data_IF_993052285927
#
_entry.id   IF_993052285927
#
_cell.length_a   1.000
_cell.length_b   1.000
_cell.length_c   1.000
_cell.angle_alpha   90.00
_cell.angle_beta   90.00
_cell.angle_gamma   90.00
#
_symmetry.space_group_name_H-M   'P 1'
#
loop_
_entity.id
_entity.type
_entity.pdbx_description
1 polymer ?
#
# COMPACT_ATOMS: atom_id res chain seq x y z
N UNK A 1 40.48 48.86 -17.85
CA UNK A 1 40.79 47.79 -17.82
C UNK A 1 40.06 46.76 -16.93
N UNK A 2 39.72 45.39 -17.22
CA UNK A 2 39.21 44.68 -17.08
C UNK A 2 38.48 44.44 -15.47
N UNK A 3 37.22 44.00 -15.74
CA UNK A 3 36.53 43.19 -14.60
C UNK A 3 36.82 42.09 -13.96
N UNK A 4 36.52 42.02 -12.30
CA UNK A 4 35.94 40.58 -11.79
C UNK A 4 34.82 40.83 -10.98
N UNK A 5 33.79 40.51 -11.05
CA UNK A 5 32.88 39.85 -10.67
C UNK A 5 33.13 38.56 -9.70
N UNK A 6 33.46 38.40 -8.47
CA UNK A 6 33.31 36.74 -7.78
C UNK A 6 32.21 36.70 -7.76
N UNK A 7 31.00 36.11 -8.49
CA UNK A 7 29.80 35.48 -7.72
C UNK A 7 30.04 33.84 -7.61
N UNK A 8 29.96 34.13 -6.40
CA UNK A 8 30.70 32.22 -5.70
C UNK A 8 29.28 31.53 -5.94
N UNK A 9 28.65 30.66 -6.64
CA UNK A 9 27.65 29.58 -6.76
C UNK A 9 27.58 28.65 -6.03
N UNK A 10 26.75 29.28 -4.86
CA UNK A 10 26.77 27.84 -3.84
C UNK A 10 25.79 27.21 -4.42
N UNK A 11 26.10 26.18 -4.71
CA UNK A 11 25.60 24.87 -5.56
C UNK A 11 24.68 23.87 -3.62
N UNK A 12 23.68 24.86 -3.73
CA UNK A 12 22.88 23.55 -3.12
C UNK A 12 22.75 22.38 -3.12
N UNK A 13 23.32 21.50 -3.10
CA UNK A 13 22.74 19.64 -3.56
C UNK A 13 21.80 19.92 -2.29
N UNK A 14 20.45 19.96 -2.86
CA UNK A 14 19.87 18.73 -1.57
C UNK A 14 19.74 17.59 -1.78
N UNK A 15 20.41 16.98 -0.89
CA UNK A 15 20.39 15.34 -0.91
C UNK A 15 18.89 14.88 0.28
N UNK A 16 18.40 15.04 -1.10
CA UNK A 16 17.22 13.85 -0.41
C UNK A 16 17.90 12.67 -0.85
N UNK A 17 17.68 11.77 0.03
CA UNK A 17 18.71 10.56 0.37
C UNK A 17 17.75 9.65 1.53
N UNK A 18 16.46 9.58 1.73
CA UNK A 18 15.26 8.49 2.05
C UNK A 18 15.35 7.40 1.89
N UNK A 19 15.52 6.40 2.58
CA UNK A 19 14.97 5.13 2.32
C UNK A 19 14.00 4.91 1.32
N UNK A 20 14.40 4.26 0.43
CA UNK A 20 12.79 4.25 -0.52
C UNK A 20 12.27 3.12 0.28
N UNK A 21 10.84 3.11 0.54
CA UNK A 21 10.15 1.97 0.61
C UNK A 21 9.75 1.15 -0.23
N UNK A 22 10.55 -0.18 0.39
CA UNK A 22 10.87 -1.73 -0.32
C UNK A 22 9.42 -2.13 0.21
N UNK A 23 8.51 -2.80 -0.65
CA UNK A 23 7.38 -4.42 -0.68
C UNK A 23 8.53 -5.49 -0.66
N UNK A 24 8.66 -6.02 -0.21
CA UNK A 24 9.49 -7.55 0.09
C UNK A 24 8.99 -8.76 -0.39
N UNK A 25 7.26 -8.86 0.05
CA UNK A 25 6.41 -9.93 -0.43
C UNK A 25 5.07 -9.67 -0.16
N UNK A 26 4.03 -10.31 -0.81
CA UNK A 26 2.42 -10.34 -0.89
C UNK A 26 1.89 -11.54 -0.85
N UNK A 27 0.94 -11.72 0.04
CA UNK A 27 0.11 -12.92 0.33
C UNK A 27 -1.22 -12.24 0.34
N UNK A 28 -1.91 -12.80 -0.43
CA UNK A 28 -3.76 -12.60 -0.18
C UNK A 28 -4.53 -14.15 -0.30
N UNK A 29 -5.18 -14.01 1.07
CA UNK A 29 -5.57 -15.08 1.20
C UNK A 29 -7.31 -14.72 1.37
N UNK A 30 -8.19 -15.70 1.17
CA UNK A 30 -9.55 -15.43 0.89
C UNK A 30 -9.86 -16.49 2.41
N UNK A 31 -10.88 -15.59 3.20
CA UNK A 31 -11.36 -16.00 4.60
C UNK A 31 -12.91 -16.30 4.04
N UNK A 32 -13.02 -17.96 3.83
CA UNK A 32 -14.11 -18.27 3.64
C UNK A 32 -14.82 -18.16 5.16
N UNK A 33 -16.12 -17.63 4.88
CA UNK A 33 -17.28 -17.59 6.10
C UNK A 33 -18.30 -17.94 4.91
N UNK A 34 -18.29 -20.01 6.19
CA UNK A 34 -19.22 -20.98 5.83
C UNK A 34 -20.92 -19.78 6.48
N UNK A 35 -21.61 -19.45 5.71
CA UNK A 35 -22.80 -18.82 6.05
C UNK A 35 -23.96 -20.24 6.22
N UNK A 36 -24.39 -21.14 6.42
CA UNK A 36 -25.09 -22.37 6.23
C UNK A 36 -26.31 -21.88 6.06
N UNK A 37 -26.98 -21.12 6.18
CA UNK A 37 -28.75 -20.98 6.27
C UNK A 37 -29.38 -19.93 5.30
N UNK A 38 -28.44 -19.06 4.10
CA UNK A 38 -29.01 -18.03 3.81
C UNK A 38 -28.84 -18.43 1.65
N UNK A 39 -27.84 -19.56 1.26
CA UNK A 39 -27.98 -19.45 0.21
C UNK A 39 -27.97 -18.13 -0.72
N UNK A 40 -27.42 -17.36 -0.09
CA UNK A 40 -27.15 -15.70 -0.90
C UNK A 40 -25.56 -16.13 -0.82
N UNK A 41 -25.09 -15.28 -2.27
CA UNK A 41 -23.58 -15.04 -2.40
C UNK A 41 -22.78 -13.67 -1.08
N UNK A 42 -22.65 -14.46 0.37
CA UNK A 42 -22.07 -13.63 0.41
C UNK A 42 -20.37 -12.49 0.05
N UNK A 43 -20.52 -11.76 0.92
CA UNK A 43 -19.24 -10.89 0.52
C UNK A 43 -18.00 -11.90 0.99
N UNK A 44 -17.15 -11.71 -0.03
CA UNK A 44 -15.79 -12.23 0.23
C UNK A 44 -14.84 -11.47 1.04
N UNK A 45 -14.36 -12.00 2.04
CA UNK A 45 -13.27 -11.05 2.51
C UNK A 45 -11.49 -11.72 2.50
N UNK A 46 -10.98 -10.81 1.56
CA UNK A 46 -9.63 -11.26 1.89
C UNK A 46 -8.33 -10.45 2.64
N UNK A 47 -7.67 -11.04 3.09
CA UNK A 47 -6.58 -11.01 4.55
C UNK A 47 -5.65 -10.95 3.20
N UNK A 48 -4.74 -9.72 2.86
CA UNK A 48 -4.13 -8.90 2.19
C UNK A 48 -2.83 -8.83 2.99
N UNK A 49 -2.07 -9.54 3.06
CA UNK A 49 -1.10 -9.35 3.82
C UNK A 49 0.89 -9.57 3.17
N UNK A 50 0.89 -7.83 3.83
CA UNK A 50 2.43 -8.32 2.46
C UNK A 50 4.09 -7.59 3.73
N UNK A 51 4.99 -7.52 3.32
CA UNK A 51 6.22 -7.33 4.00
C UNK A 51 6.53 -5.79 3.42
N UNK A 52 6.55 -4.86 4.48
CA UNK A 52 7.06 -3.56 4.17
C UNK A 52 8.72 -3.50 4.87
N UNK A 53 9.70 -2.60 4.14
CA UNK A 53 11.28 -2.25 4.90
C UNK A 53 10.87 -0.67 4.91
N UNK A 54 11.39 -0.27 5.81
CA UNK A 54 11.16 0.91 5.92
C UNK A 54 10.14 2.02 5.94
N UNK A 55 8.55 1.48 6.67
CA UNK A 55 7.66 1.64 7.11
C UNK A 55 7.61 2.87 8.29
N UNK A 56 8.65 3.41 8.49
CA UNK A 56 8.90 4.49 9.34
C UNK A 56 8.74 6.22 8.15
N UNK A 57 9.11 5.48 7.00
CA UNK A 57 8.43 6.95 5.88
C UNK A 57 7.40 6.57 5.16
N UNK A 58 6.73 5.17 5.59
CA UNK A 58 5.51 5.12 5.00
C UNK A 58 4.24 6.52 5.10
N UNK A 59 3.61 6.82 4.40
CA UNK A 59 2.00 7.18 4.34
C UNK A 59 0.93 6.66 4.19
N UNK A 60 0.39 5.95 3.05
CA UNK A 60 -0.34 5.02 2.33
C UNK A 60 -0.05 4.28 1.24
N UNK A 61 -1.22 3.24 2.54
CA UNK A 61 -0.71 2.04 1.07
C UNK A 61 -1.91 1.97 0.34
N UNK A 62 -1.97 1.50 -0.91
CA UNK A 62 -2.62 1.54 -2.47
C UNK A 62 -2.86 -0.11 -2.89
N UNK A 63 -3.92 -0.51 -2.36
CA UNK A 63 -4.31 -1.58 -2.93
C UNK A 63 -5.57 -1.69 -4.48
N UNK A 64 -5.05 -2.08 -5.23
CA UNK A 64 -5.73 -2.00 -6.35
C UNK A 64 -6.32 -3.00 -7.17
N UNK A 65 -7.87 -3.49 -7.21
CA UNK A 65 -8.36 -4.55 -7.70
C UNK A 65 -8.82 -4.31 -8.97
N UNK A 66 -8.18 -5.25 -10.05
CA UNK A 66 -8.61 -4.83 -11.30
C UNK A 66 -8.68 -6.02 -12.33
N UNK A 67 -8.90 -5.50 -13.77
CA UNK A 67 -8.83 -6.93 -14.88
C UNK A 67 -7.38 -6.70 -15.29
N UNK A 68 -6.50 -5.99 -15.37
CA UNK A 68 -5.14 -5.21 -15.70
C UNK A 68 -4.38 -5.58 -14.74
N UNK A 69 -2.94 -5.55 -14.50
CA UNK A 69 -2.22 -5.34 -13.42
C UNK A 69 -1.97 -3.72 -13.50
N UNK A 70 -2.01 -3.34 -12.74
CA UNK A 70 -1.67 -1.46 -12.20
C UNK A 70 -3.11 -0.62 -12.38
N UNK A 71 -4.29 -1.57 -12.57
CA UNK A 71 -5.34 -1.06 -12.66
C UNK A 71 -6.32 -1.24 -11.65
N UNK A 72 -7.09 -0.47 -10.90
CA UNK A 72 -8.05 -0.37 -10.20
C UNK A 72 -9.78 -0.15 -10.64
N UNK A 73 -9.80 -0.32 -11.56
CA UNK A 73 -11.13 -0.43 -12.53
C UNK A 73 -12.43 -1.23 -11.52
N UNK A 74 -12.13 -2.38 -10.96
CA UNK A 74 -13.07 -3.19 -9.96
C UNK A 74 -13.10 -2.73 -8.80
N UNK A 75 -12.29 -2.05 -7.81
CA UNK A 75 -12.33 -1.36 -6.61
C UNK A 75 -10.65 -1.06 -6.38
N UNK A 76 -10.69 0.36 -5.72
CA UNK A 76 -9.28 0.59 -4.89
C UNK A 76 -9.35 0.60 -3.74
N UNK A 77 -8.45 0.79 -2.93
CA UNK A 77 -8.51 0.78 -1.11
C UNK A 77 -7.29 1.95 -0.94
N UNK A 78 -7.57 2.84 -0.36
CA UNK A 78 -6.26 3.61 0.00
C UNK A 78 -6.60 3.36 1.40
N UNK A 79 -5.56 3.19 2.16
CA UNK A 79 -5.32 3.40 3.64
C UNK A 79 -3.84 3.98 4.35
N UNK A 80 -4.36 4.46 5.43
CA UNK A 80 -3.41 5.26 6.11
C UNK A 80 -2.56 4.97 6.83
N UNK A 81 -0.80 4.83 6.98
CA UNK A 81 -0.09 4.66 7.34
C UNK A 81 0.23 5.48 8.57
N UNK A 82 0.25 4.97 10.10
CA UNK A 82 -0.03 6.31 11.19
C UNK A 82 0.81 5.97 11.81
N UNK A 83 1.64 7.07 12.44
CA UNK A 83 2.97 6.61 13.82
C UNK A 83 2.02 6.95 15.06
N UNK A 84 2.48 6.28 16.53
CA UNK A 84 1.64 6.30 17.57
C UNK A 84 3.01 5.74 18.84
N UNK A 85 3.40 6.52 19.21
CA UNK A 85 4.63 6.30 19.92
C UNK A 85 5.79 5.85 19.60
N UNK A 86 6.42 5.84 18.47
CA UNK A 86 7.41 5.53 17.71
C UNK A 86 6.69 3.74 16.94
N UNK A 87 5.69 3.34 16.85
CA UNK A 87 4.91 2.05 16.67
C UNK A 87 4.06 2.60 15.37
N UNK A 88 4.16 1.87 14.04
CA UNK A 88 3.34 2.44 13.35
C UNK A 88 2.27 1.23 12.96
N UNK A 89 1.19 1.83 12.39
CA UNK A 89 -0.41 1.28 11.81
C UNK A 89 -0.98 1.41 10.89
N UNK A 90 -1.39 0.40 10.52
CA UNK A 90 -2.00 0.65 9.11
C UNK A 90 -3.75 1.05 9.18
N UNK A 91 -4.22 1.80 9.13
CA UNK A 91 -5.42 2.67 9.60
C UNK A 91 -6.24 2.17 8.72
N UNK A 92 -7.41 1.50 8.04
CA UNK A 92 -8.27 1.37 7.31
C UNK A 92 -9.73 0.99 8.37
N UNK A 93 -10.58 1.44 7.16
CA UNK A 93 -12.10 1.88 7.98
C UNK A 93 -11.93 1.45 9.36
N UNK A 94 -11.24 2.58 10.06
CA UNK A 94 -11.46 3.01 11.33
C UNK A 94 -10.83 2.32 12.50
N UNK A 95 -9.76 0.69 11.54
CA UNK A 95 -9.70 -0.08 12.35
C UNK A 95 -7.86 0.10 12.24
N UNK A 96 -7.35 0.02 13.52
CA UNK A 96 -5.80 0.34 13.41
C UNK A 96 -5.01 -1.16 13.39
N UNK A 97 -3.81 -1.39 12.36
CA UNK A 97 -3.42 -3.02 12.12
C UNK A 97 -2.41 -2.49 12.70
N UNK A 98 -1.34 -3.26 13.55
CA UNK A 98 -0.08 -2.77 13.72
C UNK A 98 0.67 -2.94 12.31
N UNK A 99 1.78 -3.00 12.35
CA UNK A 99 3.44 -3.44 11.07
C UNK A 99 4.09 -3.69 12.30
N UNK A 100 4.52 -4.90 12.30
CA UNK A 100 5.56 -5.35 13.41
C UNK A 100 6.00 -6.44 12.66
N UNK A 101 7.70 -6.36 12.63
CA UNK A 101 8.43 -7.22 11.93
C UNK A 101 8.68 -7.51 10.24
N UNK A 102 8.39 -6.25 9.76
CA UNK A 102 7.76 -5.69 8.45
C UNK A 102 6.60 -6.16 7.57
N UNK A 103 6.06 -7.02 8.64
CA UNK A 103 4.95 -7.25 8.44
C UNK A 103 3.45 -6.48 8.56
N UNK A 104 2.86 -6.36 7.74
CA UNK A 104 1.28 -5.83 7.51
C UNK A 104 0.18 -6.14 7.25
N UNK A 105 -0.75 -6.22 7.63
CA UNK A 105 -1.96 -6.63 6.62
C UNK A 105 -3.10 -5.70 6.81
N UNK A 106 -4.10 -6.36 6.15
CA UNK A 106 -5.45 -5.73 5.67
C UNK A 106 -6.32 -6.72 4.87
N UNK A 107 -7.83 -6.27 5.86
CA UNK A 107 -8.72 -7.30 5.59
C UNK A 107 -9.74 -6.47 4.34
N UNK A 108 -10.01 -6.82 3.79
CA UNK A 108 -10.68 -5.90 2.45
C UNK A 108 -11.98 -6.60 2.60
N UNK A 109 -13.31 -6.49 2.08
CA UNK A 109 -14.46 -6.74 1.36
C UNK A 109 -14.73 -6.70 0.48
N UNK A 110 -14.91 -7.87 -0.55
CA UNK A 110 -15.73 -7.72 -2.05
C UNK A 110 -16.97 -8.10 -1.91
N UNK A 111 -17.63 -7.14 -2.48
CA UNK A 111 -19.43 -7.78 -2.91
C UNK A 111 -19.03 -8.90 -4.22
N UNK A 112 -19.91 -9.90 -4.04
CA UNK A 112 -19.88 -10.98 -5.13
C UNK A 112 -19.68 -10.43 -6.24
N UNK A 113 -19.86 -9.36 -7.25
CA UNK A 113 -19.55 -9.13 -8.41
C UNK A 113 -18.04 -8.34 -8.48
N UNK A 114 -17.45 -7.81 -7.60
CA UNK A 114 -15.98 -7.18 -7.55
C UNK A 114 -15.23 -8.88 -7.66
N UNK A 115 -15.70 -9.62 -6.76
CA UNK A 115 -15.06 -10.73 -6.46
C UNK A 115 -15.07 -11.66 -7.96
N UNK A 116 -15.58 -11.92 -8.77
CA UNK A 116 -16.08 -12.38 -9.69
C UNK A 116 -15.03 -11.52 -10.90
N UNK A 117 -15.64 -10.27 -11.09
CA UNK A 117 -14.53 -9.76 -11.71
C UNK A 117 -13.45 -9.29 -11.94
N UNK A 118 -12.46 -8.85 -10.69
CA UNK A 118 -10.81 -9.04 -10.60
C UNK A 118 -10.42 -10.12 -11.09
N UNK A 119 -9.08 -9.78 -11.29
CA UNK A 119 -8.25 -10.62 -12.19
C UNK A 119 -6.83 -10.83 -11.46
N UNK A 120 -6.54 -9.57 -10.87
CA UNK A 120 -5.02 -8.84 -10.79
C UNK A 120 -5.72 -7.90 -8.91
N UNK A 121 -4.75 -8.39 -8.18
CA UNK A 121 -4.30 -6.99 -6.87
C UNK A 121 -3.26 -6.43 -7.07
N UNK A 122 -2.88 -5.35 -7.52
CA UNK A 122 -1.64 -4.41 -7.42
C UNK A 122 -1.69 -3.95 -6.18
N UNK A 123 -0.61 -4.10 -5.45
CA UNK A 123 -0.17 -3.70 -4.06
C UNK A 123 1.02 -2.85 -3.82
N UNK A 124 0.86 -1.09 -3.47
CA UNK A 124 2.23 -0.50 -3.18
C UNK A 124 2.06 0.86 -2.40
N UNK A 125 3.40 1.16 -1.36
CA UNK A 125 3.02 2.43 -0.72
C UNK A 125 3.58 3.31 -1.18
N UNK A 126 3.01 4.72 -0.81
CA UNK A 126 3.38 6.00 -0.92
C UNK A 126 4.58 6.40 0.27
N UNK A 127 5.15 7.15 -0.07
CA UNK A 127 5.93 7.71 1.02
C UNK A 127 5.40 9.26 1.37
N UNK A 128 6.00 9.35 3.04
CA UNK A 128 5.64 11.30 3.04
C UNK A 128 5.79 11.81 1.93
N UNK A 129 6.36 12.41 1.31
CA UNK A 129 6.75 13.08 -0.64
C UNK A 129 5.74 12.48 -1.78
N UNK A 130 5.30 11.50 -1.36
CA UNK A 130 3.82 11.08 -2.48
C UNK A 130 4.93 10.04 -3.41
N UNK A 131 6.25 9.75 -3.09
CA UNK A 131 6.99 8.76 -4.12
C UNK A 131 6.43 7.35 -3.63
N UNK A 132 6.30 6.76 -4.79
CA UNK A 132 6.09 5.01 -5.13
C UNK A 132 6.80 4.28 -4.91
N UNK A 133 6.28 3.12 -4.06
CA UNK A 133 7.15 2.28 -3.97
C UNK A 133 7.22 1.53 -4.97
N UNK A 134 8.02 0.30 -4.75
CA UNK A 134 7.79 -1.08 -5.98
C UNK A 134 6.50 -1.78 -5.82
N UNK A 135 6.22 -1.89 -6.88
CA UNK A 135 4.55 -2.75 -6.61
C UNK A 135 4.70 -4.25 -6.86
N UNK A 136 3.73 -4.98 -6.25
CA UNK A 136 4.04 -5.91 -5.91
C UNK A 136 2.10 -6.76 -6.53
N UNK A 137 2.30 -7.70 -7.54
CA UNK A 137 1.25 -8.12 -8.17
C UNK A 137 0.57 -9.53 -7.11
N UNK A 138 -0.47 -9.87 -7.25
CA UNK A 138 -0.71 -11.36 -6.66
C UNK A 138 -1.97 -11.27 -8.60
N UNK A 139 -2.12 -12.45 -8.82
CA UNK A 139 -3.14 -13.01 -9.93
C UNK A 139 -3.40 -14.03 -9.30
N UNK A 140 -4.86 -14.06 -9.34
CA UNK A 140 -6.27 -14.71 -8.76
C UNK A 140 -6.16 -16.16 -10.14
#
# INVERSE_FOLDING_TARGET
MKKLFFTSFICLMTFFATAQIKLLDLSVIPIIKTDSVSGQSSNTTLDVRFKIKNSNTASKVFVLFGTTQNLGDIYSIEANIIENAGNYYILYNGMQTPINNYNAEIKIELTPAQNAAYNYITLFVKDVNGTDSNKLYFVK
#
